data_IF_315538201584
#
_entry.id   IF_315538201584
#
_cell.length_a   1.000
_cell.length_b   1.000
_cell.length_c   1.000
_cell.angle_alpha   90.00
_cell.angle_beta   90.00
_cell.angle_gamma   90.00
#
_symmetry.space_group_name_H-M   'P 1'
#
loop_
_entity.id
_entity.type
_entity.pdbx_description
1 polymer ?
#
# COMPACT_ATOMS: atom_id res chain seq x y z
N UNK A 1 -16.98 29.48 7.24
CA UNK A 1 -18.01 29.16 6.79
C UNK A 1 -18.73 29.69 5.81
N UNK A 2 -18.53 29.03 4.02
CA UNK A 2 -19.15 29.62 3.08
C UNK A 2 -20.70 28.86 3.22
N UNK A 3 -21.59 29.51 3.36
CA UNK A 3 -22.68 29.13 3.55
C UNK A 3 -23.77 28.58 1.99
N UNK A 4 -22.93 29.31 1.51
CA UNK A 4 -23.24 28.91 -0.09
C UNK A 4 -23.02 27.43 -0.85
N UNK A 5 -22.23 26.81 -0.27
CA UNK A 5 -21.79 25.69 -0.59
C UNK A 5 -22.65 24.39 0.02
N UNK A 6 -23.67 23.89 -1.02
CA UNK A 6 -24.04 23.16 -0.84
C UNK A 6 -23.31 21.75 -0.60
N UNK A 7 -23.53 20.64 0.23
CA UNK A 7 -23.69 19.52 0.37
C UNK A 7 -23.66 17.96 -0.60
N UNK A 8 -22.35 17.72 -1.61
CA UNK A 8 -23.08 16.86 -2.60
C UNK A 8 -23.27 15.64 -1.72
N UNK A 9 -24.65 14.91 -2.09
CA UNK A 9 -24.73 13.73 -1.44
C UNK A 9 -23.48 12.31 -2.02
N UNK A 10 -23.90 11.74 -0.85
CA UNK A 10 -22.37 10.72 -0.65
C UNK A 10 -22.67 9.15 -2.06
N UNK A 11 -23.64 9.15 -2.42
CA UNK A 11 -24.27 8.00 -3.15
C UNK A 11 -24.09 8.97 -4.62
N UNK A 12 -23.68 10.39 -4.94
CA UNK A 12 -22.97 10.94 -6.17
C UNK A 12 -21.75 10.92 -6.62
N UNK A 13 -21.05 10.46 -5.60
CA UNK A 13 -19.73 10.49 -5.53
C UNK A 13 -18.75 9.12 -6.10
N UNK A 14 -17.82 9.18 -6.80
CA UNK A 14 -17.02 8.25 -7.30
C UNK A 14 -16.73 6.72 -6.44
N UNK A 15 -17.24 6.05 -6.75
CA UNK A 15 -17.41 4.51 -5.88
C UNK A 15 -15.69 3.83 -5.75
N UNK A 16 -14.49 4.44 -6.63
CA UNK A 16 -13.32 4.35 -6.69
C UNK A 16 -12.39 5.26 -7.16
N UNK A 17 -11.40 5.62 -6.86
CA UNK A 17 -10.20 6.10 -7.07
C UNK A 17 -8.94 6.00 -7.09
N UNK A 18 -8.13 5.97 -7.86
CA UNK A 18 -6.58 5.69 -8.33
C UNK A 18 -6.02 7.66 -7.54
N UNK A 19 -5.13 7.18 -6.54
CA UNK A 19 -4.45 8.55 -5.86
C UNK A 19 -3.08 7.75 -6.79
N UNK A 20 -2.50 8.47 -7.75
CA UNK A 20 -1.35 7.81 -8.46
C UNK A 20 -0.10 8.47 -7.85
N UNK A 21 -0.17 9.65 -7.12
CA UNK A 21 0.88 10.62 -6.50
C UNK A 21 1.19 9.14 -5.47
N UNK A 22 0.45 8.57 -4.97
CA UNK A 22 0.58 8.07 -3.54
C UNK A 22 0.65 6.22 -4.22
N UNK A 23 0.47 5.71 -5.07
CA UNK A 23 -0.14 4.59 -5.78
C UNK A 23 -1.10 3.99 -4.57
N UNK A 24 -2.20 4.59 -4.62
CA UNK A 24 -3.40 3.92 -3.48
C UNK A 24 -4.50 3.57 -4.30
N UNK A 25 -4.84 3.11 -4.33
CA UNK A 25 -6.65 2.57 -4.88
C UNK A 25 -7.76 2.26 -3.70
N UNK A 26 -8.26 2.90 -4.22
CA UNK A 26 -9.66 2.74 -3.27
C UNK A 26 -10.90 2.39 -4.05
N UNK A 27 -11.85 1.55 -3.37
CA UNK A 27 -12.93 0.63 -4.27
C UNK A 27 -14.00 0.63 -3.24
N UNK A 28 -15.67 0.47 -3.65
CA UNK A 28 -16.44 0.45 -2.68
C UNK A 28 -17.82 0.24 -3.90
N UNK A 29 -18.57 -0.86 -3.63
CA UNK A 29 -19.53 -1.23 -4.26
C UNK A 29 -20.84 -0.01 -3.80
N UNK A 30 -20.83 0.48 -2.94
CA UNK A 30 -21.88 1.52 -2.29
C UNK A 30 -21.61 2.55 -0.77
N UNK A 31 -22.15 3.08 -0.26
CA UNK A 31 -21.59 3.75 0.41
C UNK A 31 -22.14 3.27 2.03
N UNK A 32 -23.19 2.32 2.09
CA UNK A 32 -23.55 1.28 3.36
C UNK A 32 -22.90 0.34 4.20
N UNK A 33 -23.12 0.26 5.05
CA UNK A 33 -22.34 -0.59 6.25
C UNK A 33 -22.52 -1.91 5.68
N UNK A 34 -23.54 -2.55 4.77
CA UNK A 34 -22.94 -4.03 3.94
C UNK A 34 -22.52 -3.91 2.77
N UNK A 35 -21.84 -2.51 2.32
CA UNK A 35 -20.99 -2.89 0.79
C UNK A 35 -19.61 -3.34 1.18
N UNK A 36 -19.22 -3.97 -0.34
CA UNK A 36 -17.54 -4.25 -0.23
C UNK A 36 -17.22 -2.83 -0.32
N UNK A 37 -15.88 -2.87 -0.20
CA UNK A 37 -14.95 -1.88 -0.25
C UNK A 37 -13.70 -2.72 0.40
N UNK A 38 -12.38 -1.89 -0.49
CA UNK A 38 -10.94 -2.37 -0.17
C UNK A 38 -10.19 -0.86 -0.69
N UNK A 39 -8.86 -0.59 0.18
CA UNK A 39 -8.17 -0.34 -0.32
C UNK A 39 -6.55 -1.22 -0.82
N UNK A 40 -5.52 -0.67 -1.47
CA UNK A 40 -5.00 -1.40 -1.97
C UNK A 40 -3.55 -0.35 -1.65
N UNK A 41 -2.18 -0.17 -0.73
CA UNK A 41 -1.29 0.64 -1.06
C UNK A 41 0.13 0.02 -1.84
N UNK A 42 0.83 1.05 -2.37
CA UNK A 42 2.49 0.38 -3.13
C UNK A 42 3.00 1.21 -2.62
N UNK A 43 2.92 2.80 -2.88
CA UNK A 43 3.93 4.17 -3.12
C UNK A 43 4.67 4.50 -1.91
N UNK A 44 5.69 5.68 -2.62
CA UNK A 44 6.36 5.80 -1.53
C UNK A 44 6.04 6.66 -0.27
N UNK A 45 6.25 6.93 0.40
CA UNK A 45 6.47 7.76 1.46
C UNK A 45 6.15 9.14 1.36
N UNK A 46 5.07 9.67 1.97
CA UNK A 46 4.77 10.95 0.88
C UNK A 46 4.43 10.93 -0.76
N UNK A 47 3.92 10.36 -0.79
CA UNK A 47 3.85 10.19 -2.87
C UNK A 47 5.55 10.88 -3.64
N UNK A 48 4.96 10.45 -5.12
CA UNK A 48 6.27 10.71 -6.32
C UNK A 48 6.67 12.37 -6.08
N UNK A 49 5.29 13.17 -5.74
CA UNK A 49 5.38 14.52 -5.59
C UNK A 49 6.54 15.13 -4.41
N UNK A 50 6.93 14.43 -3.73
CA UNK A 50 8.47 14.58 -2.48
C UNK A 50 9.58 14.80 -2.93
N UNK A 51 9.53 14.41 -4.48
CA UNK A 51 10.84 14.15 -5.34
C UNK A 51 11.71 15.92 -5.53
N UNK A 52 10.93 17.09 -5.36
CA UNK A 52 10.89 18.13 -5.37
C UNK A 52 11.69 18.66 -3.92
N UNK A 53 10.48 18.23 -3.03
CA UNK A 53 11.45 18.34 -1.84
C UNK A 53 12.53 17.72 -0.79
N UNK A 54 12.61 16.51 -1.01
CA UNK A 54 13.97 15.65 -0.89
C UNK A 54 14.86 16.36 -1.55
N UNK A 55 14.57 16.61 -3.38
CA UNK A 55 16.10 17.22 -4.04
C UNK A 55 16.48 18.24 -3.20
N UNK A 56 15.50 19.44 -2.58
CA UNK A 56 15.61 21.19 -1.88
C UNK A 56 16.36 21.09 -0.48
N UNK A 57 15.75 19.85 -0.32
CA UNK A 57 16.11 19.94 1.45
C UNK A 57 16.90 18.24 1.26
N UNK A 58 18.40 18.38 1.92
CA UNK A 58 19.10 17.02 1.64
C UNK A 58 18.93 16.24 3.21
N UNK A 59 18.18 16.72 4.42
CA UNK A 59 17.92 16.81 5.75
C UNK A 59 16.57 15.98 5.52
N UNK A 60 15.44 16.63 5.01
CA UNK A 60 14.10 15.91 5.14
C UNK A 60 13.96 14.53 5.34
N UNK A 61 13.08 14.57 6.98
CA UNK A 61 12.60 13.06 6.75
C UNK A 61 11.48 12.73 6.35
N UNK A 62 11.53 11.51 5.49
CA UNK A 62 10.13 11.11 4.93
C UNK A 62 8.89 10.42 6.05
N UNK A 63 7.99 11.23 6.23
CA UNK A 63 6.82 10.90 6.98
C UNK A 63 6.79 10.91 8.38
N UNK A 64 8.21 11.87 8.95
CA UNK A 64 8.29 12.04 10.37
C UNK A 64 7.60 10.91 11.48
N UNK A 65 7.44 9.71 10.90
CA UNK A 65 7.00 8.53 11.50
C UNK A 65 5.67 8.28 11.50
N UNK A 66 4.99 8.67 10.73
CA UNK A 66 3.41 8.64 10.43
C UNK A 66 3.21 6.94 8.93
N UNK A 67 4.34 6.52 8.28
CA UNK A 67 4.53 5.86 7.17
C UNK A 67 5.02 4.79 7.38
N UNK A 68 4.15 3.85 7.19
CA UNK A 68 4.49 2.09 7.68
C UNK A 68 5.55 1.13 6.65
N UNK A 69 6.09 0.51 6.56
CA UNK A 69 6.70 -0.63 5.97
C UNK A 69 5.85 -1.43 5.39
N UNK A 70 4.44 -0.78 4.74
CA UNK A 70 3.34 -1.47 4.14
C UNK A 70 2.88 -1.38 2.52
N UNK A 71 3.86 -1.43 1.46
CA UNK A 71 4.11 -1.61 0.20
C UNK A 71 3.65 -2.42 -0.03
N UNK A 72 2.58 -2.83 -0.36
CA UNK A 72 1.46 -3.87 -1.43
C UNK A 72 0.35 -4.61 -0.16
N UNK A 73 0.58 -3.77 0.94
CA UNK A 73 -0.52 -3.81 1.93
C UNK A 73 -1.92 -3.70 0.92
N UNK A 74 -2.86 -4.64 1.43
CA UNK A 74 -4.41 -4.30 1.56
C UNK A 74 -5.30 -4.67 2.48
N UNK A 75 -6.55 -3.78 2.55
CA UNK A 75 -7.53 -3.71 3.57
C UNK A 75 -8.79 -4.48 3.33
N UNK A 76 -9.48 -5.04 3.15
CA UNK A 76 -10.85 -5.57 2.32
C UNK A 76 -12.02 -5.50 3.42
N UNK A 77 -13.08 -4.96 3.12
CA UNK A 77 -14.37 -4.79 4.31
C UNK A 77 -15.11 -5.42 3.56
N UNK A 78 -16.38 -6.09 3.97
CA UNK A 78 -17.51 -6.07 3.20
C UNK A 78 -18.54 -6.90 4.47
N UNK A 79 -19.81 -7.15 4.54
CA UNK A 79 -20.81 -7.15 5.32
C UNK A 79 -20.49 -6.85 6.77
N UNK A 80 -20.47 -5.95 6.89
CA UNK A 80 -20.22 -4.65 8.15
C UNK A 80 -18.95 -5.16 8.79
N UNK A 81 -18.18 -6.15 8.48
CA UNK A 81 -17.01 -6.40 9.37
C UNK A 81 -15.48 -5.80 7.87
N UNK A 82 -14.27 -5.76 9.25
CA UNK A 82 -13.24 -6.61 8.19
C UNK A 82 -13.16 -8.30 7.79
N UNK A 83 -12.87 -8.44 6.58
CA UNK A 83 -11.83 -9.56 5.62
C UNK A 83 -10.66 -10.16 5.96
N UNK A 84 -10.20 -8.87 5.90
CA UNK A 84 -8.74 -8.52 6.07
C UNK A 84 -8.17 -7.03 6.62
N UNK A 85 -7.53 -6.99 8.21
CA UNK A 85 -7.39 -6.01 8.43
C UNK A 85 -6.17 -5.27 8.53
N UNK A 86 -5.67 -4.20 9.57
CA UNK A 86 -3.74 -3.86 9.64
C UNK A 86 -4.00 -3.83 10.89
N UNK A 87 -3.03 -3.92 11.42
CA UNK A 87 -3.10 -3.94 12.90
C UNK A 87 -2.48 -2.49 13.51
N UNK A 88 -2.49 -1.49 12.38
CA UNK A 88 -2.18 0.05 12.32
C UNK A 88 -1.39 0.36 13.36
N UNK A 89 -1.23 1.47 14.18
CA UNK A 89 -0.51 1.70 15.25
C UNK A 89 0.39 0.68 15.88
N UNK A 90 0.88 -0.29 16.25
CA UNK A 90 0.66 -1.23 16.74
C UNK A 90 1.90 -1.28 17.67
N UNK A 91 2.36 -0.01 17.96
CA UNK A 91 4.06 0.42 18.51
C UNK A 91 4.95 0.67 17.26
N UNK A 92 5.77 -0.12 17.69
CA UNK A 92 6.88 0.18 16.46
C UNK A 92 6.30 -0.41 14.98
N UNK A 93 6.02 0.33 13.71
CA UNK A 93 5.71 -0.24 12.40
C UNK A 93 6.65 -1.28 11.65
N UNK A 94 6.32 -2.74 11.59
CA UNK A 94 7.12 -3.52 11.27
C UNK A 94 5.96 -4.02 9.95
N UNK A 95 6.83 -4.66 8.84
CA UNK A 95 6.08 -5.02 7.75
C UNK A 95 5.12 -6.42 8.23
N UNK A 96 5.52 -6.97 8.98
CA UNK A 96 5.12 -8.45 9.95
C UNK A 96 3.65 -8.01 10.34
N UNK A 97 3.04 -6.56 10.73
CA UNK A 97 2.07 -6.12 10.86
C UNK A 97 1.03 -5.73 9.88
N UNK A 98 1.42 -5.71 8.40
CA UNK A 98 0.87 -5.44 7.22
C UNK A 98 0.49 -6.87 6.33
N UNK A 99 -0.85 -6.63 5.22
CA UNK A 99 -0.69 -8.01 4.43
C UNK A 99 0.41 -8.18 3.36
N UNK A 100 1.33 -8.28 3.50
CA UNK A 100 2.15 -8.37 2.73
C UNK A 100 3.67 -9.55 3.06
N UNK A 101 4.66 -9.40 2.72
CA UNK A 101 5.42 -10.64 2.23
C UNK A 101 6.66 -10.24 3.38
N UNK A 102 7.46 -11.27 4.16
CA UNK A 102 8.62 -11.10 4.52
C UNK A 102 9.33 -12.37 4.31
N UNK A 103 10.69 -11.68 4.45
CA UNK A 103 11.49 -13.11 3.79
C UNK A 103 12.86 -13.21 4.43
N UNK A 104 12.94 -14.65 4.96
CA UNK A 104 14.11 -14.97 6.48
C UNK A 104 13.89 -13.81 7.73
N UNK A 105 12.41 -13.26 8.03
CA UNK A 105 12.03 -12.34 9.12
C UNK A 105 12.64 -10.93 8.63
N UNK A 106 13.25 -10.52 7.19
CA UNK A 106 13.43 -9.42 7.17
C UNK A 106 12.20 -8.29 6.50
N UNK A 107 11.86 -7.27 6.73
CA UNK A 107 10.85 -6.69 5.83
C UNK A 107 11.52 -5.66 5.31
N UNK A 108 10.37 -4.96 4.83
CA UNK A 108 10.42 -3.31 4.21
C UNK A 108 11.41 -2.11 4.17
N UNK A 109 11.74 -1.26 3.84
CA UNK A 109 12.51 0.11 4.41
C UNK A 109 14.13 -0.67 5.43
N UNK A 110 13.76 -0.07 6.46
CA UNK A 110 15.16 0.09 7.47
C UNK A 110 13.86 0.00 8.37
N UNK A 111 12.80 -0.89 8.93
CA UNK A 111 12.45 -1.24 10.10
C UNK A 111 12.68 -1.69 11.11
N UNK A 112 11.96 -1.72 11.82
CA UNK A 112 12.55 -1.60 13.36
C UNK A 112 13.23 -0.98 14.60
N UNK A 113 13.56 0.33 13.66
CA UNK A 113 14.37 1.68 14.02
C UNK A 113 13.43 2.66 15.22
N UNK A 114 12.21 2.08 15.72
CA UNK A 114 11.03 2.83 16.16
C UNK A 114 10.15 3.11 14.90
N UNK A 115 9.33 4.44 15.06
CA UNK A 115 8.39 4.62 14.25
C UNK A 115 8.83 6.02 12.88
N UNK A 116 10.10 5.52 12.63
CA UNK A 116 10.92 6.18 11.86
C UNK A 116 11.63 4.81 10.88
N UNK A 117 10.31 3.81 10.33
CA UNK A 117 11.00 3.19 9.25
C UNK A 117 11.91 3.40 8.07
N UNK A 118 11.61 4.36 7.96
CA UNK A 118 12.41 5.12 6.10
C UNK A 118 13.76 6.03 6.42
N UNK A 119 14.14 6.14 7.86
CA UNK A 119 15.55 6.78 8.29
C UNK A 119 16.34 6.00 7.22
N UNK A 120 17.28 6.90 6.96
CA UNK A 120 18.57 6.08 6.37
C UNK A 120 17.62 5.56 4.52
N UNK A 121 16.72 5.49 4.32
CA UNK A 121 16.43 5.06 3.59
C UNK A 121 16.19 5.86 2.02
N UNK A 122 16.98 6.00 0.72
CA UNK A 122 16.90 6.54 0.05
C UNK A 122 15.13 6.81 -0.64
N UNK A 123 15.19 8.34 -1.02
CA UNK A 123 13.78 7.75 -1.39
C UNK A 123 13.86 7.74 -2.92
N UNK A 124 14.95 7.81 -3.22
CA UNK A 124 15.15 7.49 -4.75
C UNK A 124 14.61 5.87 -5.27
N UNK A 125 15.05 4.95 -3.81
CA UNK A 125 14.99 3.68 -4.13
C UNK A 125 13.00 3.48 -3.86
N UNK A 126 12.85 4.00 -2.93
CA UNK A 126 11.27 3.95 -2.56
C UNK A 126 10.49 4.44 -3.74
N UNK A 127 10.94 5.79 -4.43
CA UNK A 127 10.14 6.16 -5.71
C UNK A 127 10.41 5.49 -6.77
N UNK A 128 10.69 4.18 -6.81
CA UNK A 128 10.43 2.88 -8.06
C UNK A 128 9.12 2.62 -7.75
N UNK A 129 8.92 2.00 -6.52
CA UNK A 129 7.36 0.95 -6.16
C UNK A 129 6.52 2.08 -7.18
N UNK A 130 5.53 1.08 -7.76
CA UNK A 130 4.84 1.75 -8.37
C UNK A 130 3.86 0.22 -9.03
N UNK A 131 2.05 1.08 -8.86
CA UNK A 131 1.23 0.62 -10.06
C UNK A 131 1.46 0.36 -10.84
N UNK A 132 0.86 -0.82 -11.67
CA UNK A 132 0.96 -1.01 -13.19
C UNK A 132 -0.31 -1.37 -13.51
N UNK A 133 -0.46 -1.17 -14.81
CA UNK A 133 -1.46 -1.89 -15.89
C UNK A 133 -3.11 -1.71 -14.80
N UNK A 134 -3.04 0.03 -13.92
CA UNK A 134 -4.35 0.49 -12.92
C UNK A 134 -5.94 -0.28 -13.92
N UNK A 135 -6.85 -0.93 -13.91
CA UNK A 135 -7.91 -0.48 -14.19
C UNK A 135 -9.08 -0.84 -13.21
N UNK A 136 -9.44 -0.30 -13.35
CA UNK A 136 -11.05 0.15 -12.81
C UNK A 136 -12.17 0.58 -12.96
N UNK A 137 -13.25 -0.32 -12.87
CA UNK A 137 -14.40 -0.21 -12.84
C UNK A 137 -15.88 -0.06 -12.07
N UNK A 138 -17.15 -0.04 -12.39
CA UNK A 138 -17.44 -0.16 -11.16
C UNK A 138 -17.92 -1.69 -10.67
N UNK A 139 -17.28 -2.51 -11.96
CA UNK A 139 -17.71 -4.54 -11.33
C UNK A 139 -16.33 -4.54 -11.19
N UNK A 140 -15.65 -4.38 -11.07
CA UNK A 140 -14.01 -4.75 -10.41
C UNK A 140 -12.89 -4.00 -10.24
N UNK A 141 -11.77 -4.49 -10.23
CA UNK A 141 -10.31 -3.88 -10.14
C UNK A 141 -8.96 -4.47 -10.62
N UNK A 142 -8.48 -4.16 -11.34
CA UNK A 142 -6.82 -5.36 -11.72
C UNK A 142 -5.86 -4.27 -11.65
N UNK A 143 -4.77 -4.75 -10.54
CA UNK A 143 -3.51 -3.81 -11.45
C UNK A 143 -1.99 -5.02 -11.20
N UNK A 144 -1.42 -4.55 -10.54
CA UNK A 144 0.05 -4.98 -10.69
C UNK A 144 0.94 -3.74 -10.03
N UNK A 145 1.47 -4.17 -8.56
CA UNK A 145 2.09 -3.33 -7.84
C UNK A 145 4.20 -3.95 -8.31
N UNK A 146 5.07 -2.97 -8.37
CA UNK A 146 6.36 -3.62 -8.59
C UNK A 146 6.72 -2.91 -6.82
N UNK A 147 7.13 -4.09 -6.33
CA UNK A 147 7.48 -4.17 -4.67
C UNK A 147 8.63 -4.29 -4.43
N UNK A 148 9.57 -4.46 -5.42
CA UNK A 148 11.36 -4.71 -5.26
C UNK A 148 11.61 -4.12 -4.74
N UNK A 149 11.75 -2.72 -4.97
CA UNK A 149 12.05 -1.34 -3.94
C UNK A 149 12.07 -1.40 -2.55
N UNK A 150 10.79 -1.90 -2.56
CA UNK A 150 10.52 -1.45 -0.72
C UNK A 150 11.36 -2.51 0.12
N UNK A 151 12.12 -3.42 -0.13
CA UNK A 151 12.98 -4.25 0.48
C UNK A 151 14.42 -4.22 -0.09
N UNK A 152 15.09 -3.40 1.23
CA UNK A 152 16.59 -3.53 1.11
C UNK A 152 17.76 -4.62 0.63
N UNK A 153 18.68 -4.53 -0.78
CA UNK A 153 19.46 -5.17 -0.71
C UNK A 153 19.70 -6.25 -0.32
N UNK A 154 19.81 -5.77 1.22
CA UNK A 154 20.24 -7.26 2.25
C UNK A 154 19.39 -7.94 2.21
N UNK A 155 18.10 -7.85 1.82
CA UNK A 155 17.23 -8.74 1.75
C UNK A 155 17.22 -10.16 1.19
N UNK A 156 17.89 -9.41 0.15
CA UNK A 156 17.79 -10.53 -1.04
C UNK A 156 16.85 -10.75 -1.93
N UNK A 157 15.96 -9.84 -2.09
CA UNK A 157 14.70 -10.00 -3.39
C UNK A 157 15.22 -9.58 -4.57
N UNK A 158 15.25 -10.07 -5.50
CA UNK A 158 15.70 -9.57 -6.74
C UNK A 158 14.71 -8.74 -7.81
N UNK A 159 13.40 -9.44 -7.75
CA UNK A 159 12.13 -9.22 -8.27
C UNK A 159 10.42 -9.50 -6.84
N UNK A 160 9.71 -8.56 -6.72
CA UNK A 160 8.77 -8.90 -6.34
C UNK A 160 7.50 -8.20 -6.86
N UNK A 161 6.99 -9.18 -7.49
CA UNK A 161 5.31 -8.18 -8.04
C UNK A 161 4.27 -8.81 -7.61
N UNK A 162 3.05 -7.95 -7.04
CA UNK A 162 2.05 -8.39 -6.59
C UNK A 162 0.90 -7.86 -7.77
N UNK A 163 -0.07 -8.97 -8.40
CA UNK A 163 -1.42 -8.68 -8.68
C UNK A 163 -2.44 -8.75 -8.04
N UNK A 164 -3.14 -7.73 -7.89
CA UNK A 164 -4.59 -7.89 -6.70
C UNK A 164 -5.47 -7.50 -8.09
N UNK A 165 -6.62 -8.86 -7.68
CA UNK A 165 -7.45 -8.13 -8.42
C UNK A 165 -8.60 -8.53 -8.21
N UNK A 166 -9.66 -7.87 -8.12
CA UNK A 166 -11.45 -8.25 -7.57
C UNK A 166 -12.59 -7.77 -8.74
N UNK A 167 -13.39 -8.74 -8.22
CA UNK A 167 -14.20 -9.06 -9.41
C UNK A 167 -15.33 -8.67 -8.52
N UNK A 168 -16.50 -8.19 -8.71
CA UNK A 168 -18.12 -8.00 -7.96
C UNK A 168 -18.41 -9.47 -8.19
N UNK A 169 -19.51 -9.79 -6.71
CA UNK A 169 -19.82 -9.19 -5.96
C UNK A 169 -18.24 -9.39 -5.05
N UNK A 170 -17.90 -10.38 -5.16
CA UNK A 170 -16.74 -10.60 -3.62
C UNK A 170 -15.53 -11.54 -3.77
N UNK A 171 -15.33 -11.22 -5.16
CA UNK A 171 -14.20 -11.88 -5.41
C UNK A 171 -13.24 -11.56 -5.82
N UNK A 172 -11.80 -11.56 -4.45
CA UNK A 172 -10.42 -11.22 -4.55
C UNK A 172 -9.44 -12.13 -5.29
N UNK A 173 -8.50 -11.96 -5.64
CA UNK A 173 -7.29 -12.53 -5.77
C UNK A 173 -5.94 -11.71 -6.06
N UNK A 174 -5.15 -12.23 -5.34
CA UNK A 174 -3.92 -12.14 -5.27
C UNK A 174 -3.21 -12.99 -5.33
N UNK A 175 -1.75 -12.48 -6.47
CA UNK A 175 -0.89 -13.58 -6.94
C UNK A 175 0.50 -13.01 -6.73
N UNK A 176 1.35 -13.33 -5.69
CA UNK A 176 2.47 -12.80 -5.74
C UNK A 176 3.99 -13.75 -6.68
N UNK A 177 4.86 -12.77 -7.50
CA UNK A 177 5.91 -13.48 -7.83
C UNK A 177 6.80 -12.82 -7.56
N UNK A 178 7.36 -13.92 -7.32
CA UNK A 178 9.23 -13.54 -6.21
C UNK A 178 10.23 -14.02 -6.92
N UNK A 179 11.44 -13.58 -7.28
CA UNK A 179 12.66 -13.78 -7.50
C UNK A 179 13.25 -13.43 -6.40
N UNK A 180 13.91 -14.55 -5.77
CA UNK A 180 15.53 -14.17 -4.49
C UNK A 180 16.68 -14.43 -5.23
N UNK A 181 17.85 -13.72 -4.60
CA UNK A 181 19.17 -13.66 -5.12
C UNK A 181 19.74 -15.41 -4.33
N UNK A 182 19.12 -15.54 -3.11
CA UNK A 182 19.24 -17.13 -2.57
C UNK A 182 18.27 -17.65 -1.78
N UNK A 183 18.32 -19.41 -1.60
CA UNK A 183 17.06 -19.69 -1.22
C UNK A 183 16.52 -18.79 0.34
N UNK A 184 15.37 -18.68 0.66
CA UNK A 184 14.84 -17.90 1.89
C UNK A 184 13.73 -18.32 2.04
N UNK A 185 12.69 -18.26 3.64
CA UNK A 185 11.72 -18.38 3.98
C UNK A 185 10.83 -17.67 3.41
N UNK A 186 9.83 -17.38 2.84
CA UNK A 186 8.90 -16.07 2.38
C UNK A 186 7.82 -16.63 3.63
N UNK A 187 7.48 -16.01 4.34
CA UNK A 187 6.08 -15.69 5.62
C UNK A 187 5.10 -14.39 4.76
N UNK A 188 3.85 -14.73 4.47
CA UNK A 188 2.94 -14.29 4.09
C UNK A 188 1.85 -13.76 4.86
N UNK A 189 1.72 -12.36 5.55
CA UNK A 189 0.31 -12.54 6.59
C UNK A 189 -0.71 -11.61 5.95
N UNK A 190 -1.54 -11.92 6.92
CA UNK A 190 -2.73 -11.88 6.56
C UNK A 190 -3.77 -11.83 7.50
N UNK A 191 -4.46 -10.24 7.76
CA UNK A 191 -4.26 -9.77 9.19
C UNK A 191 -6.22 -9.88 9.25
#
# INVERSE_FOLDING_TARGET
>A
YNPSIKPVPIEQQSKWHYFADHEVVFWRSDCNDNATAFSFKAGPPEGHGATAKVKAFPDWRLSSGHAHPDAGGFIIWANGKYLTGDSGYAGVPMTEHHNTLVFDGLGQADEGKGHDAFAGVSYDRLNKIKLQNVKMSETGVSLVADLTSAYEAKVGVDKFTRRFAFTAPGNFEIEDTVKLKREQTITSFLH
#
